data_IF_607328387175
#
_entry.id   IF_607328387175
#
_cell.length_a   1.000
_cell.length_b   1.000
_cell.length_c   1.000
_cell.angle_alpha   90.00
_cell.angle_beta   90.00
_cell.angle_gamma   90.00
#
_symmetry.space_group_name_H-M   'P 1'
#
loop_
_entity.id
_entity.type
_entity.pdbx_description
1 polymer ?
#
# COMPACT_ATOMS: atom_id res chain seq x y z
N UNK A 1 -21.78 -13.16 -11.63
CA UNK A 1 -21.01 -12.15 -10.57
C UNK A 1 -20.52 -12.85 -9.30
N UNK A 2 -19.50 -12.51 -8.63
CA UNK A 2 -19.16 -13.14 -7.39
C UNK A 2 -19.86 -12.47 -5.93
N UNK A 3 -20.95 -13.26 -5.79
CA UNK A 3 -22.05 -12.60 -4.90
C UNK A 3 -21.52 -12.70 -3.24
N UNK A 4 -20.56 -11.64 -3.24
CA UNK A 4 -19.26 -10.89 -2.05
C UNK A 4 -19.07 -9.82 -2.32
N UNK A 5 -19.49 -8.91 -1.34
CA UNK A 5 -19.75 -7.45 -0.89
C UNK A 5 -18.04 -7.43 -0.78
N UNK A 6 -17.24 -6.79 -0.83
CA UNK A 6 -15.64 -6.44 -0.40
C UNK A 6 -15.93 -5.16 0.11
N UNK A 7 -15.45 -4.47 1.48
CA UNK A 7 -15.14 -3.43 1.40
C UNK A 7 -13.49 -3.47 1.63
N UNK A 8 -13.43 -1.91 1.03
CA UNK A 8 -11.84 -1.58 1.21
C UNK A 8 -11.81 -0.41 2.01
N UNK A 9 -11.43 -0.47 3.02
CA UNK A 9 -11.00 0.70 4.00
C UNK A 9 -9.59 1.59 3.61
N UNK A 10 -9.73 2.54 3.42
CA UNK A 10 -8.77 3.09 2.53
C UNK A 10 -8.85 2.95 1.06
N UNK A 11 -9.79 2.56 0.47
CA UNK A 11 -10.89 2.42 -0.77
C UNK A 11 -10.07 3.67 -1.96
N UNK A 12 -10.01 5.45 -1.30
CA UNK A 12 -9.47 5.76 -2.06
C UNK A 12 -7.94 6.39 -2.22
N UNK A 13 -7.16 5.48 -1.91
CA UNK A 13 -5.75 5.95 -1.23
C UNK A 13 -4.94 5.25 -2.71
N UNK A 14 -3.63 5.26 -2.97
CA UNK A 14 -2.74 5.03 -4.09
C UNK A 14 -2.82 3.05 -4.31
N UNK A 15 -2.91 2.25 -3.82
CA UNK A 15 -3.11 1.10 -3.69
C UNK A 15 -4.80 0.92 -3.49
N UNK A 16 -5.19 1.42 -3.27
CA UNK A 16 -6.76 1.20 -3.31
C UNK A 16 -7.61 1.70 -4.13
N UNK A 17 -7.21 2.77 -5.27
CA UNK A 17 -7.61 3.50 -6.09
C UNK A 17 -7.44 2.57 -7.01
N UNK A 18 -6.45 1.19 -7.50
CA UNK A 18 -6.29 0.60 -8.61
C UNK A 18 -6.94 -1.00 -8.06
N UNK A 19 -6.97 -0.90 -6.66
CA UNK A 19 -7.26 -2.25 -5.94
C UNK A 19 -9.05 -2.41 -6.54
N UNK A 20 -9.38 -1.17 -6.38
CA UNK A 20 -11.03 -0.98 -6.17
C UNK A 20 -11.73 -1.49 -8.05
N UNK A 21 -10.79 -0.86 -8.47
CA UNK A 21 -10.76 -1.22 -10.43
C UNK A 21 -10.98 -2.53 -10.43
N UNK A 22 -9.69 -3.52 -10.18
CA UNK A 22 -9.42 -4.45 -10.28
C UNK A 22 -10.53 -5.93 -9.37
N UNK A 23 -11.07 -5.36 -8.73
CA UNK A 23 -12.08 -5.69 -7.72
C UNK A 23 -13.32 -5.83 -8.62
N UNK A 24 -13.82 -4.73 -8.83
CA UNK A 24 -14.83 -4.60 -9.93
C UNK A 24 -14.91 -5.45 -11.01
N UNK A 25 -13.31 -5.28 -11.98
CA UNK A 25 -13.25 -6.21 -12.99
C UNK A 25 -13.34 -7.70 -12.95
N UNK A 26 -12.95 -8.29 -11.61
CA UNK A 26 -13.21 -9.77 -11.18
C UNK A 26 -14.80 -9.67 -10.28
N UNK A 27 -15.81 -9.04 -10.88
CA UNK A 27 -16.82 -9.30 -10.90
C UNK A 27 -17.50 -9.00 -8.99
N UNK A 28 -16.63 -8.41 -8.72
CA UNK A 28 -17.13 -8.37 -6.62
C UNK A 28 -18.14 -7.30 -6.97
N UNK A 29 -18.98 -6.93 -5.69
CA UNK A 29 -19.41 -5.72 -4.78
C UNK A 29 -18.13 -5.18 -4.36
N UNK A 30 -18.14 -3.90 -4.22
CA UNK A 30 -16.89 -3.19 -3.83
C UNK A 30 -17.98 -1.94 -2.82
N UNK A 31 -17.76 -1.98 -1.36
CA UNK A 31 -17.92 -0.64 -0.95
C UNK A 31 -16.13 -0.16 -0.50
N UNK A 32 -16.13 0.99 -0.86
CA UNK A 32 -15.18 1.80 0.01
C UNK A 32 -15.40 2.87 1.12
N UNK A 33 -14.95 2.42 2.47
CA UNK A 33 -14.67 3.57 3.45
C UNK A 33 -13.87 4.30 2.99
N UNK A 34 -13.73 5.68 2.86
CA UNK A 34 -12.24 6.73 3.26
C UNK A 34 -12.77 7.59 3.51
N UNK A 35 -11.85 8.99 4.42
CA UNK A 35 -12.19 10.30 4.20
C UNK A 35 -12.16 11.14 3.19
N UNK A 36 -11.75 10.66 2.13
CA UNK A 36 -11.17 10.97 0.89
C UNK A 36 -10.42 12.58 0.55
N UNK A 37 -9.47 12.38 2.04
CA UNK A 37 -8.52 13.52 1.68
C UNK A 37 -7.47 14.15 0.41
N UNK A 38 -7.92 13.11 -0.05
CA UNK A 38 -7.17 13.05 -1.57
C UNK A 38 -8.18 12.94 -2.88
N UNK A 39 -9.07 13.36 -2.43
CA UNK A 39 -10.41 13.27 -3.59
C UNK A 39 -11.05 12.05 -3.75
N UNK A 40 -12.03 11.85 -4.42
CA UNK A 40 -12.71 10.70 -4.71
C UNK A 40 -13.19 10.73 -6.32
N UNK A 41 -13.14 11.48 -6.97
CA UNK A 41 -12.88 11.70 -8.34
C UNK A 41 -12.61 10.92 -9.18
N UNK A 42 -11.16 9.93 -9.04
CA UNK A 42 -11.18 9.15 -9.74
C UNK A 42 -11.94 8.15 -9.84
N UNK A 43 -12.55 7.34 -9.14
CA UNK A 43 -13.61 6.33 -8.02
C UNK A 43 -14.85 6.98 -8.93
N UNK A 44 -15.60 8.09 -8.73
CA UNK A 44 -16.64 8.33 -9.05
C UNK A 44 -16.69 7.99 -10.62
N UNK A 45 -16.01 8.32 -11.45
CA UNK A 45 -15.49 7.88 -12.88
C UNK A 45 -15.57 6.93 -13.43
N UNK A 46 -15.43 5.56 -12.24
CA UNK A 46 -16.05 4.19 -12.86
C UNK A 46 -17.50 4.21 -13.08
N UNK A 47 -18.32 4.56 -12.69
CA UNK A 47 -19.81 4.54 -12.52
C UNK A 47 -20.33 3.25 -12.68
N UNK A 48 -19.73 2.26 -11.63
CA UNK A 48 -20.07 1.07 -11.37
C UNK A 48 -21.15 0.78 -10.17
N UNK A 49 -22.55 -0.04 -10.99
CA UNK A 49 -23.29 0.03 -9.98
C UNK A 49 -22.74 -1.75 -8.77
N UNK A 50 -21.97 -1.83 -9.01
CA UNK A 50 -21.09 -2.57 -7.78
C UNK A 50 -20.20 -2.09 -7.22
N UNK A 51 -20.12 -0.71 -7.08
CA UNK A 51 -19.52 0.25 -6.41
C UNK A 51 -20.10 1.52 -5.62
N UNK A 52 -20.05 1.19 -4.12
CA UNK A 52 -20.46 2.07 -3.13
C UNK A 52 -19.10 2.69 -2.54
N UNK A 53 -19.22 4.59 -2.42
CA UNK A 53 -18.71 5.10 -2.37
C UNK A 53 -19.08 6.16 -0.54
N UNK A 54 -18.62 5.41 0.82
CA UNK A 54 -18.61 6.05 2.05
C UNK A 54 -17.88 6.61 2.50
N UNK A 55 -18.48 7.93 2.61
CA UNK A 55 -17.37 9.37 3.38
C UNK A 55 -17.49 8.70 4.48
N UNK A 56 -16.37 8.85 5.68
CA UNK A 56 -16.50 8.75 6.82
C UNK A 56 -14.87 8.09 7.20
N UNK A 57 -14.99 8.57 8.77
CA UNK A 57 -13.66 8.39 9.30
C UNK A 57 -13.71 7.29 9.99
N UNK A 58 -12.89 5.78 10.03
CA UNK A 58 -12.59 4.68 10.60
C UNK A 58 -12.81 4.67 12.07
N UNK A 59 -12.30 5.74 12.40
CA UNK A 59 -12.51 6.02 14.25
C UNK A 59 -13.44 5.81 15.05
N UNK A 60 -14.73 6.23 14.05
CA UNK A 60 -16.15 6.48 14.27
C UNK A 60 -16.58 5.12 13.89
N UNK A 61 -16.90 4.26 15.42
CA UNK A 61 -17.41 2.80 15.10
C UNK A 61 -19.12 3.16 14.76
N UNK A 62 -19.81 3.97 14.95
CA UNK A 62 -21.04 3.75 13.81
C UNK A 62 -20.92 3.81 12.67
N UNK A 63 -19.85 4.48 12.20
CA UNK A 63 -19.53 4.30 10.59
C UNK A 63 -19.09 3.12 10.30
N UNK A 64 -18.14 2.68 11.05
CA UNK A 64 -17.55 1.03 10.82
C UNK A 64 -19.00 0.26 10.78
N UNK A 65 -19.65 -0.02 11.59
CA UNK A 65 -20.87 -0.79 11.75
C UNK A 65 -21.66 -0.75 10.49
N UNK A 66 -21.82 0.37 10.28
CA UNK A 66 -23.09 0.71 9.11
C UNK A 66 -22.13 0.37 7.87
N UNK A 67 -20.77 0.34 7.58
CA UNK A 67 -20.12 0.20 6.48
C UNK A 67 -20.02 -1.29 6.38
N UNK A 68 -20.27 -2.05 7.64
CA UNK A 68 -19.42 -3.76 7.77
C UNK A 68 -21.13 -4.58 7.31
N UNK A 69 -22.13 -3.54 7.36
CA UNK A 69 -23.26 -4.49 7.25
C UNK A 69 -23.70 -5.02 5.88
N UNK A 70 -23.80 -6.36 5.74
CA UNK A 70 -23.88 -7.58 4.08
C UNK A 70 -22.48 -8.18 4.19
N UNK A 71 -20.99 -7.47 4.68
CA UNK A 71 -20.01 -7.79 3.73
C UNK A 71 -19.65 -9.28 4.25
N UNK A 72 -18.69 -9.81 3.75
CA UNK A 72 -18.16 -10.62 3.08
C UNK A 72 -16.64 -11.10 3.35
N UNK A 73 -16.40 -9.88 3.02
CA UNK A 73 -14.45 -9.92 2.76
C UNK A 73 -14.32 -8.11 3.57
N UNK A 74 -13.34 -7.75 3.97
CA UNK A 74 -12.63 -6.41 4.39
C UNK A 74 -10.93 -6.58 4.19
N UNK A 75 -10.78 -5.81 3.44
CA UNK A 75 -9.38 -5.32 3.20
C UNK A 75 -8.98 -3.80 3.56
N UNK A 76 -8.33 -4.22 4.55
CA UNK A 76 -7.90 -3.04 5.31
C UNK A 76 -6.80 -2.16 4.62
N UNK A 77 -6.58 -1.08 4.34
CA UNK A 77 -5.91 -0.39 3.28
C UNK A 77 -5.28 1.36 4.50
N UNK A 78 -6.30 1.77 4.96
CA UNK A 78 -5.98 2.64 5.33
C UNK A 78 -4.89 3.18 6.68
N UNK A 79 -4.14 3.85 6.38
CA UNK A 79 -2.85 4.45 7.44
C UNK A 79 -2.95 5.74 6.68
N UNK A 80 -2.07 6.04 8.06
CA UNK A 80 -1.30 7.25 7.40
C UNK A 80 0.34 6.56 7.08
N UNK A 81 0.12 6.85 5.97
CA UNK A 81 1.41 5.76 5.23
C UNK A 81 2.61 6.71 4.95
N UNK A 82 3.54 5.73 5.51
CA UNK A 82 5.28 6.37 5.62
C UNK A 82 5.53 6.75 6.70
N UNK A 83 6.76 6.80 6.86
CA UNK A 83 7.33 7.42 8.32
C UNK A 83 7.60 9.21 8.55
N UNK A 84 8.33 9.96 7.46
CA UNK A 84 7.42 11.22 7.34
C UNK A 84 6.46 11.82 7.43
N UNK A 85 4.75 11.35 6.99
CA UNK A 85 3.73 11.43 6.74
C UNK A 85 3.55 11.24 8.88
N UNK A 86 3.60 10.49 8.98
CA UNK A 86 3.52 9.95 10.37
C UNK A 86 3.96 10.64 11.40
N UNK A 87 5.11 11.10 11.05
CA UNK A 87 6.52 12.71 12.17
C UNK A 87 5.90 13.55 12.13
N UNK A 88 5.23 13.70 10.94
CA UNK A 88 4.44 15.02 10.76
C UNK A 88 3.09 15.37 12.23
N UNK A 89 2.61 14.18 12.10
CA UNK A 89 1.72 14.15 13.70
C UNK A 89 1.20 12.73 14.59
N UNK A 90 2.24 12.02 15.04
CA UNK A 90 2.21 11.50 15.46
C UNK A 90 1.04 10.88 16.56
N UNK A 91 0.68 11.93 17.53
CA UNK A 91 -0.65 11.43 17.79
C UNK A 91 -1.93 11.41 16.81
N UNK A 92 -2.26 11.86 16.05
CA UNK A 92 -3.11 11.33 14.66
C UNK A 92 -2.32 10.54 14.19
N UNK A 93 -1.02 10.07 13.96
CA UNK A 93 -0.91 8.47 13.20
C UNK A 93 -1.09 7.62 14.38
N UNK A 94 -0.87 7.62 15.85
CA UNK A 94 -1.06 6.02 16.22
C UNK A 94 -3.04 6.45 16.28
N UNK A 95 -3.66 7.62 16.78
CA UNK A 95 -5.39 7.15 16.96
C UNK A 95 -5.59 6.74 15.58
N UNK A 96 -4.80 6.65 13.80
CA UNK A 96 -5.56 6.40 13.02
C UNK A 96 -5.32 5.04 12.90
N UNK A 97 -3.43 4.70 12.99
CA UNK A 97 -2.93 3.44 12.63
C UNK A 97 -2.79 2.34 13.43
N UNK A 98 -2.83 2.31 14.87
CA UNK A 98 -3.22 1.87 15.86
C UNK A 98 -4.44 1.82 16.68
N UNK A 99 -5.04 2.72 17.26
CA UNK A 99 -5.64 2.73 18.27
C UNK A 99 -7.29 2.53 17.47
N UNK A 100 -7.67 2.54 16.40
CA UNK A 100 -9.18 2.54 16.15
C UNK A 100 -8.91 0.87 15.45
N UNK A 101 -7.68 -0.10 15.06
CA UNK A 101 -7.80 -1.20 14.74
C UNK A 101 -8.01 -2.31 15.25
N UNK A 102 -8.11 -2.52 16.75
CA UNK A 102 -8.54 -3.59 17.14
C UNK A 102 -10.49 -3.41 17.22
N UNK A 103 -11.14 -2.21 17.59
CA UNK A 103 -12.42 -1.67 17.82
C UNK A 103 -12.85 -1.98 16.15
N UNK A 104 -12.07 -1.79 15.25
CA UNK A 104 -12.63 -2.49 13.87
C UNK A 104 -12.51 -3.85 13.54
N UNK A 105 -11.81 -4.73 13.43
CA UNK A 105 -11.71 -6.16 13.88
C UNK A 105 -12.36 -6.38 14.86
N UNK A 106 -12.99 -6.27 15.91
CA UNK A 106 -13.80 -6.58 16.53
C UNK A 106 -15.28 -6.29 16.23
N UNK A 107 -15.38 -5.35 15.59
CA UNK A 107 -16.68 -4.67 14.76
C UNK A 107 -16.87 -5.78 13.53
N UNK A 108 -16.31 -6.03 12.70
CA UNK A 108 -16.20 -6.89 11.85
C UNK A 108 -16.24 -8.31 12.39
N UNK A 109 -15.70 -8.70 13.04
CA UNK A 109 -16.02 -10.07 13.78
C UNK A 109 -17.39 -10.07 14.11
N UNK A 110 -17.90 -9.41 14.87
CA UNK A 110 -19.53 -9.30 14.98
C UNK A 110 -20.33 -9.11 13.84
N UNK A 111 -19.80 -8.18 12.95
CA UNK A 111 -20.93 -8.42 11.64
C UNK A 111 -20.70 -9.65 11.37
N UNK A 112 -20.17 -10.38 11.82
CA UNK A 112 -20.10 -12.20 10.26
C UNK A 112 -19.15 -11.96 9.65
N UNK A 113 -18.15 -10.55 9.33
CA UNK A 113 -17.49 -11.00 8.13
C UNK A 113 -16.85 -12.21 8.47
N UNK A 114 -16.23 -12.50 7.16
CA UNK A 114 -15.57 -14.12 6.71
C UNK A 114 -13.98 -14.28 7.13
N UNK A 115 -13.66 -12.86 5.93
CA UNK A 115 -12.03 -12.68 6.16
C UNK A 115 -12.14 -11.33 6.39
N UNK A 116 -10.88 -11.18 6.78
CA UNK A 116 -10.06 -9.72 7.48
C UNK A 116 -8.78 -9.70 6.37
N UNK A 117 -8.49 -9.09 5.32
CA UNK A 117 -7.19 -8.89 4.68
C UNK A 117 -6.40 -7.29 5.54
N UNK A 118 -4.98 -7.76 5.99
CA UNK A 118 -4.96 -6.61 6.67
C UNK A 118 -3.54 -6.52 5.57
N UNK A 119 -3.25 -4.85 5.43
CA UNK A 119 -2.29 -4.32 4.47
C UNK A 119 -1.34 -4.23 5.81
N UNK A 120 -0.37 -5.21 6.40
CA UNK A 120 0.87 -4.37 6.99
C UNK A 120 2.55 -3.69 6.20
N UNK A 121 3.34 -4.14 6.09
CA UNK A 121 4.29 -3.02 5.51
C UNK A 121 5.71 -4.06 5.70
N UNK A 122 7.03 -4.40 5.10
CA UNK A 122 7.55 -5.03 4.72
C UNK A 122 8.89 -3.96 5.94
N UNK A 123 7.96 -2.76 5.96
CA UNK A 123 9.23 -2.06 7.10
C UNK A 123 9.15 -2.62 8.59
N UNK A 124 8.75 -3.93 8.80
CA UNK A 124 8.40 -4.23 10.10
C UNK A 124 9.44 -5.10 10.47
N UNK A 125 10.45 -5.46 8.96
CA UNK A 125 11.82 -6.05 9.78
C UNK A 125 13.03 -5.52 9.95
N UNK A 126 12.60 -4.30 9.38
CA UNK A 126 13.76 -3.25 10.05
C UNK A 126 15.10 -3.36 9.28
N UNK A 127 16.13 -3.70 9.59
CA UNK A 127 17.25 -3.88 9.28
C UNK A 127 18.00 -5.33 9.49
N UNK A 128 17.86 -5.74 8.09
CA UNK A 128 18.31 -7.30 7.94
C UNK A 128 19.42 -7.47 7.34
N UNK A 129 20.42 -8.44 7.55
CA UNK A 129 21.29 -8.63 6.62
C UNK A 129 21.56 -9.80 6.13
N UNK A 130 20.44 -10.82 6.20
CA UNK A 130 20.02 -12.05 5.90
C UNK A 130 19.77 -11.56 3.88
N UNK A 131 20.41 -12.38 3.35
CA UNK A 131 20.25 -11.92 1.70
C UNK A 131 18.60 -12.27 1.53
N UNK A 132 17.98 -13.29 2.18
CA UNK A 132 16.52 -13.51 2.33
C UNK A 132 15.79 -12.93 3.28
N UNK A 133 14.90 -12.17 3.25
CA UNK A 133 13.90 -11.98 4.75
C UNK A 133 12.54 -12.64 4.14
N UNK A 134 12.47 -13.74 5.00
CA UNK A 134 10.85 -14.26 5.01
C UNK A 134 10.28 -13.82 6.36
N UNK A 135 9.23 -14.53 5.94
CA UNK A 135 8.13 -14.50 7.50
C UNK A 135 8.37 -15.14 8.47
N UNK A 136 9.17 -15.94 8.24
CA UNK A 136 9.55 -16.45 9.66
C UNK A 136 10.60 -15.68 10.19
N UNK A 137 11.18 -14.57 10.02
CA UNK A 137 12.46 -13.44 10.77
C UNK A 137 11.26 -12.43 12.02
N UNK A 138 12.39 -12.35 12.45
CA UNK A 138 12.10 -11.93 13.80
C UNK A 138 11.22 -10.29 13.34
N UNK A 139 10.89 -9.58 14.00
CA UNK A 139 10.56 -8.04 13.52
C UNK A 139 11.26 -7.04 14.10
N UNK A 140 12.24 -6.46 13.99
CA UNK A 140 12.62 -5.58 14.29
C UNK A 140 12.25 -3.55 13.89
N UNK A 141 10.83 -3.09 13.79
CA UNK A 141 10.85 -1.97 13.04
C UNK A 141 11.18 -1.17 13.88
N UNK A 142 11.49 -0.03 12.95
CA UNK A 142 12.42 1.16 13.60
C UNK A 142 11.83 2.31 14.09
N UNK A 143 10.29 2.15 13.39
CA UNK A 143 9.79 3.64 13.55
C UNK A 143 8.66 3.37 13.79
N UNK A 144 7.86 4.36 14.43
CA UNK A 144 6.24 4.00 15.37
C UNK A 144 5.60 3.30 14.12
N UNK A 145 5.57 3.76 12.87
CA UNK A 145 4.74 3.59 11.57
C UNK A 145 5.16 2.24 11.41
N UNK A 146 5.94 1.38 11.81
CA UNK A 146 6.38 0.52 11.27
C UNK A 146 6.00 -0.68 13.20
N UNK A 147 6.10 -0.12 13.99
CA UNK A 147 5.83 -0.90 15.15
C UNK A 147 4.34 -0.64 15.30
N UNK A 148 3.67 0.28 15.14
CA UNK A 148 2.05 -0.71 14.73
C UNK A 148 2.00 -1.25 13.78
N UNK A 149 2.58 -1.49 12.84
CA UNK A 149 1.60 -2.43 11.52
C UNK A 149 2.29 -3.56 12.10
N UNK A 150 3.18 -3.84 13.15
CA UNK A 150 3.72 -5.83 13.80
C UNK A 150 2.68 -5.48 14.69
N UNK A 151 1.81 -4.56 15.54
CA UNK A 151 1.41 -4.81 16.82
C UNK A 151 0.03 -5.01 15.88
N UNK A 152 -0.35 -4.01 14.81
CA UNK A 152 -1.80 -4.60 14.30
C UNK A 152 -1.69 -5.88 13.72
N UNK A 153 -0.57 -6.28 13.24
CA UNK A 153 -0.72 -7.86 12.74
C UNK A 153 -1.19 -8.93 14.24
N UNK A 154 -0.25 -8.77 15.42
CA UNK A 154 -0.45 -9.41 16.33
C UNK A 154 -1.95 -9.43 17.20
N UNK A 155 -2.63 -7.92 17.46
CA UNK A 155 -4.05 -7.71 17.64
C UNK A 155 -4.69 -8.42 16.69
N UNK A 156 -4.94 -8.34 15.05
CA UNK A 156 -5.33 -9.08 14.33
C UNK A 156 -5.48 -11.15 14.31
N UNK A 157 -4.78 -11.40 14.62
CA UNK A 157 -3.82 -12.91 14.83
C UNK A 157 -5.02 -13.38 16.01
N UNK A 158 -4.49 -12.38 17.41
CA UNK A 158 -5.60 -12.57 18.07
C UNK A 158 -6.74 -13.10 18.16
N UNK A 159 -7.50 -12.27 17.51
CA UNK A 159 -8.77 -12.42 17.21
C UNK A 159 -9.43 -13.24 16.11
N UNK A 160 -8.32 -13.71 15.32
CA UNK A 160 -8.63 -14.63 14.10
C UNK A 160 -9.30 -16.27 14.85
N UNK A 161 -10.30 -16.85 14.04
CA UNK A 161 -11.18 -17.96 14.47
C UNK A 161 -11.86 -18.95 13.21
N UNK A 162 -11.82 -19.80 13.50
CA UNK A 162 -12.98 -21.06 12.13
C UNK A 162 -13.80 -19.77 10.98
N UNK A 163 -14.41 -19.32 11.99
CA UNK A 163 -15.77 -18.38 11.53
C UNK A 163 -15.19 -17.12 10.69
N UNK A 164 -13.99 -16.18 11.08
CA UNK A 164 -13.31 -15.14 11.38
C UNK A 164 -11.76 -15.73 10.80
N UNK A 165 -11.51 -15.77 9.21
CA UNK A 165 -10.14 -15.60 8.69
C UNK A 165 -9.53 -14.50 8.64
N UNK A 166 -8.40 -14.23 9.38
CA UNK A 166 -7.24 -13.21 9.53
C UNK A 166 -6.14 -13.33 8.25
N UNK A 167 -5.84 -12.76 7.29
CA UNK A 167 -4.27 -12.69 6.14
C UNK A 167 -3.66 -11.45 6.60
N UNK A 168 -2.33 -11.45 6.20
CA UNK A 168 -1.64 -10.35 7.04
C UNK A 168 -0.86 -10.10 5.43
N UNK A 169 -0.44 -9.11 4.93
CA UNK A 169 0.43 -9.04 3.42
C UNK A 169 1.25 -7.85 4.00
N UNK A 170 2.51 -8.56 4.13
CA UNK A 170 3.60 -7.75 4.08
C UNK A 170 4.48 -7.07 2.88
N UNK A 171 3.84 -6.43 2.20
CA UNK A 171 4.09 -5.22 1.23
C UNK A 171 5.54 -5.15 0.82
N UNK A 172 6.30 -4.65 -0.14
CA UNK A 172 7.27 -4.39 -0.73
C UNK A 172 6.90 -3.11 -0.62
N UNK A 173 7.68 -1.98 -0.75
CA UNK A 173 7.61 -0.27 -1.70
C UNK A 173 6.54 -0.12 -2.45
N UNK A 174 5.90 -0.11 -2.83
CA UNK A 174 4.68 -0.16 -4.17
C UNK A 174 5.45 1.01 -4.93
N UNK A 175 5.05 0.91 -6.27
CA UNK A 175 5.63 1.68 -7.35
C UNK A 175 4.82 1.64 -8.63
N UNK A 176 4.70 2.85 -9.49
CA UNK A 176 4.02 3.01 -10.78
C UNK A 176 2.72 4.03 -10.70
N UNK A 177 1.90 3.53 -11.58
CA UNK A 177 1.11 4.73 -12.09
C UNK A 177 -0.34 4.53 -11.32
N UNK A 178 -1.09 5.09 -10.62
CA UNK A 178 -2.18 4.81 -9.62
C UNK A 178 -2.98 6.33 -10.62
N UNK A 179 -4.56 5.87 -9.86
CA UNK A 179 -5.93 7.10 -10.60
C UNK A 179 -5.04 7.67 -9.07
N UNK A 180 -4.81 7.41 -8.02
CA UNK A 180 -4.39 8.79 -6.98
C UNK A 180 -3.05 8.72 -6.68
N UNK A 181 -2.47 9.37 -7.67
CA UNK A 181 -0.74 8.96 -7.78
C UNK A 181 -0.13 9.65 -6.47
N UNK A 182 0.73 8.89 -6.00
CA UNK A 182 1.93 9.02 -5.23
C UNK A 182 3.57 9.24 -5.84
N UNK A 183 3.77 10.76 -5.69
CA UNK A 183 4.88 11.18 -5.54
C UNK A 183 6.13 11.52 -4.61
N UNK A 184 5.82 10.44 -3.12
CA UNK A 184 6.81 10.82 -2.56
C UNK A 184 7.08 9.23 -1.92
N UNK A 185 7.42 8.45 -2.68
CA UNK A 185 7.53 7.26 -3.28
C UNK A 185 8.53 6.81 -4.25
N UNK A 186 9.99 5.94 -3.75
CA UNK A 186 11.35 5.80 -3.98
C UNK A 186 11.46 5.97 -5.06
N UNK A 187 10.55 4.98 -6.55
CA UNK A 187 10.69 4.68 -7.89
C UNK A 187 9.61 6.08 -8.34
N UNK A 188 8.53 6.73 -7.76
CA UNK A 188 7.85 7.39 -8.61
C UNK A 188 8.40 8.99 -8.26
N UNK A 189 9.16 9.08 -7.19
CA UNK A 189 9.78 10.77 -7.23
C UNK A 189 10.88 10.57 -7.84
N UNK A 190 11.94 9.83 -8.11
CA UNK A 190 12.84 9.79 -8.48
C UNK A 190 12.62 9.98 -10.30
N UNK A 191 11.49 9.17 -11.36
CA UNK A 191 10.90 8.97 -11.97
C UNK A 191 10.27 10.15 -12.70
N UNK A 192 9.65 11.35 -11.35
CA UNK A 192 9.12 12.68 -11.33
C UNK A 192 10.20 12.97 -11.69
N UNK A 193 11.07 13.21 -10.65
CA UNK A 193 12.23 14.51 -10.43
C UNK A 193 12.99 14.30 -12.20
N UNK A 194 13.03 13.15 -12.47
CA UNK A 194 14.14 13.19 -13.56
C UNK A 194 13.44 13.75 -14.99
N UNK A 195 12.43 13.40 -14.49
CA UNK A 195 11.65 14.37 -16.37
C UNK A 195 11.06 15.44 -15.69
N UNK A 196 10.66 16.28 -14.70
CA UNK A 196 10.11 17.13 -14.67
C UNK A 196 11.69 18.54 -13.73
N UNK A 197 12.52 18.13 -13.57
CA UNK A 197 13.25 19.00 -12.32
C UNK A 197 14.46 18.53 -13.31
N UNK A 198 14.43 17.31 -14.18
CA UNK A 198 16.18 17.47 -15.12
C UNK A 198 17.39 16.81 -14.23
N UNK A 199 16.65 16.58 -12.88
CA UNK A 199 18.20 16.24 -11.75
C UNK A 199 17.58 14.51 -10.94
N UNK A 200 18.14 13.90 -10.09
CA UNK A 200 17.64 12.82 -9.96
C UNK A 200 18.87 12.84 -8.27
N UNK A 201 18.13 12.99 -7.45
CA UNK A 201 18.85 13.41 -6.05
C UNK A 201 18.00 11.60 -5.25
N UNK A 202 19.28 11.37 -5.02
CA UNK A 202 19.05 9.96 -4.42
C UNK A 202 20.22 10.39 -2.52
N UNK A 203 19.05 9.88 -1.48
CA UNK A 203 19.62 9.94 -0.41
C UNK A 203 20.09 8.84 -0.20
N UNK A 204 21.57 8.49 0.01
CA UNK A 204 22.38 7.26 0.74
C UNK A 204 23.02 7.06 -0.34
N UNK A 205 22.32 5.44 -1.32
CA UNK A 205 22.22 4.87 -2.40
C UNK A 205 22.74 3.66 -2.01
N UNK A 206 23.14 3.12 -1.48
CA UNK A 206 23.68 1.42 -1.08
C UNK A 206 22.96 0.58 -0.38
N UNK A 207 21.77 1.19 0.12
CA UNK A 207 20.54 0.43 0.91
C UNK A 207 19.50 0.01 -0.57
N UNK A 208 19.27 -1.34 0.55
CA UNK A 208 18.36 -1.57 -0.58
C UNK A 208 16.76 -1.33 -0.16
N UNK A 209 16.21 -1.62 -0.92
CA UNK A 209 14.65 -1.16 -1.07
C UNK A 209 14.15 -2.32 -1.76
N UNK A 210 13.16 -3.05 -1.10
CA UNK A 210 12.32 -3.94 -1.77
C UNK A 210 11.02 -3.23 -2.86
N UNK A 211 10.95 -3.68 -3.73
CA UNK A 211 10.29 -2.98 -4.58
C UNK A 211 8.95 -4.19 -5.24
N UNK A 212 7.71 -3.38 -5.53
CA UNK A 212 6.42 -3.98 -6.19
C UNK A 212 5.26 -3.23 -6.93
N UNK A 213 5.10 -3.92 -8.14
CA UNK A 213 4.88 -2.68 -9.23
C UNK A 213 2.66 -2.84 -8.82
N UNK A 214 2.07 -2.02 -8.40
CA UNK A 214 0.92 -1.73 -7.83
C UNK A 214 -0.21 -2.91 -8.60
N UNK A 215 0.19 -3.02 -10.10
CA UNK A 215 -0.32 -4.05 -10.48
C UNK A 215 -0.26 -5.32 -9.79
N UNK A 216 0.31 -5.81 -9.66
CA UNK A 216 1.27 -6.84 -8.92
C UNK A 216 0.47 -7.16 -7.48
N UNK A 217 0.37 -5.52 -7.11
CA UNK A 217 0.05 -5.69 -5.65
C UNK A 217 -1.75 -5.66 -5.57
N UNK A 218 -2.53 -5.61 -6.79
CA UNK A 218 -3.86 -5.68 -6.60
C UNK A 218 -4.15 -7.28 -7.06
N UNK A 219 -3.19 -7.67 -7.60
CA UNK A 219 -3.32 -8.76 -8.18
C UNK A 219 -2.91 -10.22 -7.13
N UNK A 220 -2.47 -9.77 -5.99
CA UNK A 220 -1.69 -10.36 -4.92
C UNK A 220 -3.06 -10.46 -3.91
N UNK A 221 -3.80 -9.39 -3.72
CA UNK A 221 -5.40 -9.55 -3.30
C UNK A 221 -6.29 -9.88 -4.03
N UNK A 222 -6.26 -9.92 -5.30
CA UNK A 222 -7.40 -10.71 -5.93
C UNK A 222 -6.74 -12.27 -5.99
N UNK A 223 -5.79 -12.62 -5.62
CA UNK A 223 -5.18 -14.18 -5.59
C UNK A 223 -5.97 -14.63 -3.96
N UNK A 224 -5.51 -13.80 -2.91
CA UNK A 224 -5.63 -14.02 -1.74
C UNK A 224 -7.48 -14.72 -1.74
N UNK A 225 -8.03 -13.07 -1.94
CA UNK A 225 -9.47 -13.35 -2.09
C UNK A 225 -10.44 -14.72 -3.07
N UNK A 226 -9.07 -15.28 -3.77
CA UNK A 226 -9.86 -16.00 -4.55
C UNK A 226 -9.77 -17.59 -4.10
N UNK A 227 -8.65 -17.65 -2.93
CA UNK A 227 -8.78 -19.09 -2.15
C UNK A 227 -9.77 -19.31 -1.28
N UNK A 228 -9.57 -20.73 -0.71
CA UNK A 228 -10.58 -20.81 0.22
C UNK A 228 -10.16 -20.24 1.34
N UNK A 229 -11.19 -20.37 2.89
CA UNK A 229 -10.84 -19.71 3.08
C UNK A 229 -9.80 -20.57 3.99
N UNK A 230 -9.55 -21.88 4.58
CA UNK A 230 -8.55 -22.95 5.48
C UNK A 230 -7.55 -22.49 4.48
N UNK A 231 -7.21 -23.03 3.50
CA UNK A 231 -5.63 -21.71 2.58
C UNK A 231 -5.18 -20.63 2.87
N UNK A 232 -5.83 -19.62 3.70
CA UNK A 232 -5.30 -18.36 3.75
C UNK A 232 -5.43 -18.08 4.99
N UNK A 233 -5.66 -19.31 6.10
CA UNK A 233 -6.52 -18.33 7.49
C UNK A 233 -5.00 -18.30 8.13
N UNK A 234 -4.75 -17.08 8.90
CA UNK A 234 -3.69 -16.99 9.84
C UNK A 234 -2.37 -16.92 9.25
N UNK A 235 -2.31 -16.58 7.65
CA UNK A 235 -1.18 -16.58 7.03
C UNK A 235 -0.74 -14.74 6.91
N UNK A 236 0.55 -14.99 6.81
CA UNK A 236 1.34 -13.65 6.78
C UNK A 236 1.79 -14.17 5.22
N UNK A 237 1.82 -12.87 4.22
CA UNK A 237 2.83 -13.19 3.17
C UNK A 237 3.80 -11.78 2.77
N UNK A 238 4.84 -12.03 2.21
CA UNK A 238 5.54 -10.84 1.71
C UNK A 238 5.35 -11.18 0.04
N UNK A 239 5.07 -9.75 0.11
CA UNK A 239 5.01 -9.68 -1.33
C UNK A 239 5.69 -8.48 -1.98
N UNK A 240 6.78 -9.12 -2.79
CA UNK A 240 7.42 -7.92 -3.36
C UNK A 240 8.29 -8.79 -4.50
N UNK A 241 8.74 -7.81 -5.22
CA UNK A 241 9.52 -8.08 -6.81
C UNK A 241 10.55 -8.05 -7.18
N UNK A 242 11.25 -6.55 -7.04
CA UNK A 242 12.87 -6.21 -7.03
C UNK A 242 13.54 -5.96 -5.50
N UNK A 243 14.36 -6.57 -5.48
CA UNK A 243 15.66 -6.08 -4.28
C UNK A 243 16.17 -4.83 -5.16
N UNK A 244 16.55 -4.34 -5.04
CA UNK A 244 17.30 -2.90 -5.90
C UNK A 244 17.72 -1.34 -4.59
N UNK A 245 18.80 -1.35 -4.56
CA UNK A 245 19.49 -0.22 -4.08
C UNK A 245 18.95 1.21 -4.76
N UNK A 246 19.06 1.81 -4.15
CA UNK A 246 18.26 3.56 -4.57
C UNK A 246 19.50 3.56 -5.40
N UNK A 247 20.63 3.35 -5.93
CA UNK A 247 21.78 3.47 -6.68
C UNK A 247 21.22 3.04 -7.87
N UNK A 248 21.01 1.58 -7.87
CA UNK A 248 20.28 0.90 -9.04
C UNK A 248 18.62 1.43 -9.81
N UNK A 249 18.06 1.93 -8.58
CA UNK A 249 16.76 2.57 -8.99
C UNK A 249 16.83 3.74 -9.53
N UNK A 250 17.69 4.49 -9.72
CA UNK A 250 18.34 5.83 -10.19
C UNK A 250 18.86 5.85 -11.13
N UNK A 251 19.68 4.61 -11.49
CA UNK A 251 20.02 3.95 -12.77
C UNK A 251 19.44 3.61 -14.08
N UNK A 252 18.15 2.71 -13.81
CA UNK A 252 17.29 2.76 -14.35
C UNK A 252 16.04 3.19 -14.52
N UNK A 253 16.01 4.25 -13.94
CA UNK A 253 15.44 5.59 -14.23
C UNK A 253 16.18 6.43 -15.07
N UNK A 254 17.32 6.34 -15.02
CA UNK A 254 18.26 7.07 -15.96
C UNK A 254 17.92 6.74 -17.26
N UNK A 255 18.47 4.96 -17.59
CA UNK A 255 17.88 4.32 -18.70
C UNK A 255 16.88 4.56 -19.55
N UNK A 256 15.72 4.53 -18.49
CA UNK A 256 14.41 4.95 -19.24
C UNK A 256 13.72 6.56 -19.44
N UNK A 257 14.36 7.66 -19.07
CA UNK A 257 14.28 8.69 -19.04
C UNK A 257 15.58 9.76 -19.78
N UNK A 258 16.49 9.76 -19.70
CA UNK A 258 17.52 10.33 -20.08
C UNK A 258 18.66 10.17 -19.94
N UNK A 259 19.74 9.34 -20.24
CA UNK A 259 21.23 8.57 -19.78
C UNK A 259 21.79 10.24 -19.45
N UNK A 260 21.61 11.32 -19.72
CA UNK A 260 22.29 12.28 -19.80
C UNK A 260 21.82 13.44 -18.13
N UNK A 261 21.35 12.95 -17.15
CA UNK A 261 20.23 13.40 -16.36
C UNK A 261 21.18 13.32 -15.00
N UNK A 262 21.50 13.94 -14.42
CA UNK A 262 22.73 14.11 -13.32
C UNK A 262 22.15 13.56 -12.11
N UNK A 263 22.56 12.71 -11.60
CA UNK A 263 22.71 12.11 -10.50
C UNK A 263 23.48 12.20 -9.38
N UNK A 264 22.92 13.04 -8.31
CA UNK A 264 23.46 13.91 -7.17
C UNK A 264 23.34 12.70 -5.73
N UNK A 265 23.88 12.65 -4.86
CA UNK A 265 23.63 11.82 -3.41
C UNK A 265 24.05 12.85 -2.38
N UNK A 266 22.74 12.40 -1.43
CA UNK A 266 22.72 13.37 -0.24
C UNK A 266 23.08 12.24 0.68
N UNK A 267 23.69 12.86 1.93
CA UNK A 267 23.51 11.82 3.14
C UNK A 267 22.15 11.14 3.79
N UNK A 268 21.95 10.47 4.57
CA UNK A 268 20.40 9.87 4.97
C UNK A 268 20.47 9.09 6.22
N UNK A 269 19.72 9.35 7.37
CA UNK A 269 19.87 8.74 8.16
C UNK A 269 18.79 7.67 8.52
N UNK A 270 18.36 7.30 7.34
CA UNK A 270 17.32 6.32 7.12
C UNK A 270 18.20 5.13 6.37
N UNK A 271 18.52 3.82 7.68
CA UNK A 271 19.79 2.62 8.25
C UNK A 271 18.28 1.66 7.67
N UNK A 272 17.29 2.07 7.23
CA UNK A 272 16.60 0.42 6.26
C UNK A 272 16.98 -0.09 5.51
N UNK A 273 17.56 -1.64 5.12
CA UNK A 273 18.10 -2.34 4.35
C UNK A 273 17.28 -3.51 4.66
N UNK A 274 16.82 -3.86 3.46
CA UNK A 274 16.59 -5.48 3.18
C UNK A 274 16.06 -6.04 1.93
N UNK A 275 16.20 -7.00 1.66
CA UNK A 275 15.31 -7.98 0.67
C UNK A 275 14.38 -8.86 1.23
N UNK A 276 13.30 -8.80 0.65
CA UNK A 276 11.99 -9.56 1.17
C UNK A 276 12.24 -10.68 -0.11
N UNK A 277 11.53 -11.62 0.35
CA UNK A 277 11.52 -13.33 -0.56
C UNK A 277 10.11 -12.94 -0.20
N UNK A 278 9.51 -13.49 -1.42
CA UNK A 278 8.20 -13.78 -1.58
C UNK A 278 7.81 -15.23 -2.37
N UNK A 279 9.00 -16.36 -2.08
CA UNK A 279 9.07 -17.38 -2.14
C UNK A 279 7.67 -18.31 -1.81
N UNK A 280 7.23 -17.85 -0.58
CA UNK A 280 5.74 -18.83 0.46
C UNK A 280 4.73 -18.57 -0.61
N UNK A 281 4.13 -16.83 -0.83
CA UNK A 281 3.25 -16.42 -1.41
C UNK A 281 3.04 -17.34 -2.77
N UNK A 282 4.10 -17.78 -3.37
CA UNK A 282 4.44 -18.43 -4.91
C UNK A 282 3.67 -19.82 -4.68
N UNK A 283 4.61 -20.27 -3.56
CA UNK A 283 4.27 -22.11 -3.32
C UNK A 283 2.44 -22.45 -2.60
N UNK A 284 2.83 -21.12 -1.96
CA UNK A 284 1.22 -21.50 -1.42
C UNK A 284 -0.14 -21.11 -1.95
N UNK A 285 0.08 -20.02 -2.61
CA UNK A 285 -1.09 -19.38 -3.60
C UNK A 285 -1.10 -19.11 -5.12
N UNK A 286 0.25 -19.60 -5.50
CA UNK A 286 0.55 -19.82 -6.79
C UNK A 286 1.01 -18.09 -7.37
N UNK A 287 0.89 -17.31 -6.48
CA UNK A 287 1.29 -16.05 -6.79
C UNK A 287 2.25 -15.40 -7.13
N UNK A 288 2.85 -15.08 -8.39
CA UNK A 288 4.37 -14.39 -8.94
C UNK A 288 4.26 -13.26 -9.10
N UNK A 289 4.84 -12.09 -9.01
CA UNK A 289 4.95 -10.80 -9.68
C UNK A 289 5.58 -10.91 -10.82
N UNK A 290 4.69 -10.32 -11.63
CA UNK A 290 4.87 -10.36 -13.60
C UNK A 290 5.61 -9.19 -14.11
N UNK A 291 5.46 -7.88 -12.95
CA UNK A 291 5.75 -6.88 -13.54
C UNK A 291 7.18 -6.47 -12.76
N UNK A 292 8.11 -5.48 -13.22
CA UNK A 292 9.26 -5.40 -12.82
C UNK A 292 9.35 -3.30 -12.23
N UNK A 293 10.66 -3.37 -11.65
CA UNK A 293 10.89 -1.68 -11.39
C UNK A 293 10.67 -0.93 -12.68
N UNK A 294 11.45 -1.95 -13.83
CA UNK A 294 11.32 -1.43 -15.30
C UNK A 294 9.77 -0.58 -15.86
N UNK A 295 9.14 -1.23 -15.49
CA UNK A 295 7.36 -1.73 -16.19
C UNK A 295 6.53 -0.26 -15.14
N UNK A 296 7.09 -0.34 -14.24
CA UNK A 296 6.66 0.74 -12.96
C UNK A 296 6.91 2.41 -14.24
N UNK A 297 8.48 2.05 -14.08
CA UNK A 297 9.27 3.41 -14.56
C UNK A 297 8.71 3.60 -16.21
N UNK A 298 8.55 2.86 -17.16
CA UNK A 298 7.62 3.23 -18.27
C UNK A 298 6.71 3.52 -18.43
N UNK A 299 5.63 2.81 -17.16
CA UNK A 299 4.01 3.42 -17.41
C UNK A 299 4.25 4.92 -16.96
N UNK A 300 5.04 5.04 -15.86
CA UNK A 300 5.26 6.46 -15.37
C UNK A 300 5.42 7.47 -16.52
N UNK A 301 6.60 7.07 -17.28
CA UNK A 301 7.29 7.75 -18.44
C UNK A 301 6.02 8.02 -19.36
N UNK A 302 5.01 6.73 -19.58
CA UNK A 302 4.02 6.85 -20.81
C UNK A 302 2.87 8.11 -20.10
N UNK A 303 2.60 8.35 -19.12
CA UNK A 303 2.12 8.46 -18.44
C UNK A 303 2.03 10.27 -18.19
N UNK A 304 3.29 10.57 -17.84
CA UNK A 304 3.90 12.18 -18.17
C UNK A 304 3.78 12.42 -19.50
N UNK A 305 3.85 11.81 -20.10
CA UNK A 305 4.25 12.19 -21.81
C UNK A 305 3.03 11.99 -22.22
N UNK A 306 1.98 11.73 -21.55
CA UNK A 306 0.38 12.02 -22.00
C UNK A 306 -0.42 13.01 -20.97
N UNK A 307 0.55 13.67 -20.66
CA UNK A 307 0.25 14.86 -19.35
C UNK A 307 -0.63 14.88 -18.52
N UNK A 308 -0.93 13.01 -18.31
CA UNK A 308 -2.20 12.84 -17.16
C UNK A 308 -2.10 13.10 -15.65
N UNK A 309 -0.65 13.43 -15.14
CA UNK A 309 -0.71 14.50 -13.58
C UNK A 309 -0.42 16.14 -14.11
N UNK A 310 -1.66 16.59 -13.58
CA UNK A 310 -1.23 18.33 -13.54
C UNK A 310 -0.86 18.22 -12.28
N UNK A 311 0.45 19.31 -12.55
CA UNK A 311 0.88 20.30 -11.36
C UNK A 311 1.89 19.12 -10.80
N UNK A 312 2.88 17.69 -11.21
CA UNK A 312 3.52 16.72 -10.64
C UNK A 312 4.09 17.12 -9.80
N UNK A 313 4.99 18.57 -9.45
CA UNK A 313 5.75 18.57 -8.69
C UNK A 313 5.39 19.23 -7.27
N UNK A 314 4.00 20.17 -7.43
CA UNK A 314 3.19 21.19 -6.58
C UNK A 314 1.78 20.52 -6.07
N UNK A 315 1.14 19.81 -7.29
CA UNK A 315 -0.45 19.48 -6.16
C UNK A 315 -0.12 18.81 -5.31
N UNK A 316 -0.65 18.93 -3.95
CA UNK A 316 -0.14 18.37 -2.77
C UNK A 316 -0.94 16.91 -2.44
N UNK A 317 -2.29 16.72 -4.15
CA UNK A 317 -3.00 15.39 -3.94
C UNK A 317 -1.90 14.28 -4.06
N UNK A 318 -0.90 14.90 -4.89
CA UNK A 318 0.43 13.60 -5.30
C UNK A 318 1.69 13.54 -3.80
N UNK A 319 1.17 13.94 -3.01
CA UNK A 319 2.40 14.60 -1.85
C UNK A 319 1.40 14.18 0.02
N UNK A 320 1.50 13.19 0.09
CA UNK A 320 1.01 12.85 1.49
C UNK A 320 1.21 14.17 3.26
N UNK A 321 2.42 14.72 2.91
CA UNK A 321 2.86 15.89 3.90
C UNK A 321 2.26 16.95 3.33
N UNK A 322 2.22 17.23 2.13
CA UNK A 322 1.44 18.55 2.06
C UNK A 322 0.04 18.77 1.96
N UNK A 323 -0.26 17.24 1.70
CA UNK A 323 -1.96 17.20 1.70
C UNK A 323 -2.31 17.44 3.24
N UNK A 324 -1.84 16.81 4.40
CA UNK A 324 -1.72 16.57 5.97
C UNK A 324 -1.76 18.34 6.03
N UNK A 325 -0.60 19.00 5.29
CA UNK A 325 -0.68 20.19 6.00
C UNK A 325 -1.62 21.21 5.42
N UNK A 326 -2.20 20.92 4.16
CA UNK A 326 -3.34 21.66 3.58
C UNK A 326 -4.64 21.16 4.26
N UNK A 327 -4.61 20.60 5.13
CA UNK A 327 -5.95 20.11 5.57
C UNK A 327 -5.38 20.49 7.31
N UNK A 328 -4.43 20.60 7.74
CA UNK A 328 -4.66 21.17 8.97
C UNK A 328 -4.28 20.02 9.85
N UNK A 329 -3.66 19.09 9.42
CA UNK A 329 -3.75 17.66 10.60
C UNK A 329 -2.10 17.60 10.60
N UNK A 330 -1.34 18.70 10.20
CA UNK A 330 0.40 18.42 10.74
C UNK A 330 0.32 19.53 12.39
#
# INVERSE_FOLDING_TARGET
>A
MKNRLVVVIGGAGYVGSELVQFLLDDGYQVRVLDTFWYGKDHLEQLQSHSLELVEGDMRDLNVIEKVLEDVTDVIHLACISNDPSFDLNPTLGKSINLDSFEPIVLAAKRAGVKRFIYASSSSVYGVKSESKVTEELSLEPLTDYSKFKAECEEILLKHADDQFVCTIVRPATVCGVSSRQRFDLSVNILTNHAINIRKITVFGGSQHRPNLHIKDMCRAYLTILSKPSDIIANKIYNVGSDNLTLDEIASKVNQFVSPTIPVVHQDTNDLRSYRVDSEFIKQDLGFEPIYKVDDAIKDLVLAFNKEYFDSPLENSRYFNIKKMKELGLG
#
